data_IF_111693945940
#
_entry.id   IF_111693945940
#
_cell.length_a   1.000
_cell.length_b   1.000
_cell.length_c   1.000
_cell.angle_alpha   90.00
_cell.angle_beta   90.00
_cell.angle_gamma   90.00
#
_symmetry.space_group_name_H-M   'P 1'
#
loop_
_entity.id
_entity.type
_entity.pdbx_description
1 polymer ?
#
# COMPACT_ATOMS: atom_id res chain seq x y z
N UNK A 1 -10.37 7.95 14.29
CA UNK A 1 -8.92 8.00 14.32
C UNK A 1 -8.60 8.66 12.71
N UNK A 2 -7.95 9.82 12.99
CA UNK A 2 -8.47 11.01 11.75
C UNK A 2 -8.47 10.65 10.46
N UNK A 3 -9.62 10.95 10.13
CA UNK A 3 -10.01 11.13 8.66
C UNK A 3 -9.26 12.56 8.12
N UNK A 4 -8.32 13.04 7.59
CA UNK A 4 -7.74 14.14 6.86
C UNK A 4 -8.37 14.54 5.79
N UNK A 5 -8.62 15.80 6.17
CA UNK A 5 -9.55 16.37 5.23
C UNK A 5 -9.45 16.26 3.71
N UNK A 6 -10.69 16.69 2.62
CA UNK A 6 -11.11 16.32 1.73
C UNK A 6 -10.33 17.91 0.63
N UNK A 7 -9.74 17.74 -0.22
CA UNK A 7 -9.44 18.74 -1.23
C UNK A 7 -9.80 18.10 -2.93
N UNK A 8 -10.89 17.93 -3.36
CA UNK A 8 -11.27 17.61 -4.73
C UNK A 8 -10.18 18.34 -5.62
N UNK A 9 -9.27 18.31 -6.11
CA UNK A 9 -8.28 18.51 -7.17
C UNK A 9 -6.89 19.01 -6.93
N UNK A 10 -6.84 17.74 -5.89
CA UNK A 10 -4.92 17.28 -5.46
C UNK A 10 -5.01 15.86 -5.98
N UNK A 11 -4.12 14.75 -6.63
CA UNK A 11 -3.94 13.96 -6.77
C UNK A 11 -4.17 12.92 -5.39
N UNK A 12 -5.19 12.35 -5.33
CA UNK A 12 -5.35 11.59 -3.93
C UNK A 12 -4.24 10.73 -3.42
N UNK A 13 -3.84 10.58 -2.06
CA UNK A 13 -2.55 10.08 -1.68
C UNK A 13 -2.42 8.60 -1.83
N UNK A 14 -1.78 7.55 -2.32
CA UNK A 14 -1.73 6.27 -2.51
C UNK A 14 -1.98 5.94 -1.46
N UNK A 15 -2.39 4.32 -1.44
CA UNK A 15 -3.01 3.67 -0.08
C UNK A 15 -1.91 3.48 0.97
N UNK A 16 -0.39 3.37 0.65
CA UNK A 16 0.56 3.40 1.46
C UNK A 16 0.51 4.58 2.12
N UNK A 17 0.57 5.97 1.52
CA UNK A 17 0.69 7.53 2.04
C UNK A 17 -0.44 7.75 3.11
N UNK A 18 -1.14 7.22 2.67
CA UNK A 18 -2.28 7.65 3.42
C UNK A 18 -2.72 6.91 4.89
N UNK A 19 -2.10 5.43 4.76
CA UNK A 19 -1.90 4.74 6.06
C UNK A 19 -0.96 5.62 6.88
N UNK A 20 0.27 5.50 6.45
CA UNK A 20 1.17 6.02 6.74
C UNK A 20 0.96 7.72 7.51
N UNK A 21 0.12 8.12 7.33
CA UNK A 21 -0.02 9.14 7.18
C UNK A 21 0.67 10.50 6.69
N UNK A 22 1.68 10.16 5.69
CA UNK A 22 3.32 11.09 4.84
C UNK A 22 2.41 11.62 3.64
N UNK A 23 2.97 12.73 3.13
CA UNK A 23 2.39 13.28 2.20
C UNK A 23 3.17 12.38 0.92
N UNK A 24 2.44 12.19 -0.10
CA UNK A 24 2.62 10.65 -1.12
C UNK A 24 3.41 12.09 -2.41
N UNK A 25 4.43 12.23 -2.59
CA UNK A 25 5.21 12.89 -3.49
C UNK A 25 5.32 12.13 -5.59
N UNK A 26 5.57 12.98 -6.25
CA UNK A 26 5.55 12.57 -7.46
C UNK A 26 6.03 11.35 -7.93
N UNK A 27 7.00 11.20 -6.92
CA UNK A 27 8.10 10.46 -6.99
C UNK A 27 8.07 8.70 -6.22
N UNK A 28 6.53 8.77 -5.90
CA UNK A 28 6.59 8.00 -4.71
C UNK A 28 6.50 6.64 -5.25
N UNK A 29 7.60 5.72 -5.09
CA UNK A 29 7.29 4.16 -5.42
C UNK A 29 6.27 3.08 -5.06
N UNK A 30 5.44 3.90 -3.75
CA UNK A 30 4.31 3.18 -3.81
C UNK A 30 3.39 3.36 -4.15
N UNK A 31 2.95 4.45 -5.50
CA UNK A 31 1.91 4.93 -6.02
C UNK A 31 1.44 4.24 -7.20
N UNK A 32 2.81 3.03 -8.07
CA UNK A 32 2.20 2.02 -8.99
C UNK A 32 1.47 0.56 -8.33
N UNK A 33 2.10 0.80 -7.25
CA UNK A 33 1.27 -0.68 -6.56
C UNK A 33 0.48 -0.64 -5.76
N UNK A 34 0.11 0.40 -5.25
CA UNK A 34 -0.66 0.71 -3.97
C UNK A 34 -1.51 1.79 -4.20
N UNK A 35 -2.68 1.75 -5.39
CA UNK A 35 -3.70 2.97 -5.87
C UNK A 35 -4.12 3.06 -4.16
N UNK A 36 -5.19 4.34 -4.22
CA UNK A 36 -5.87 4.95 -3.41
C UNK A 36 -7.16 3.77 -3.40
N UNK A 37 -7.35 3.18 -4.13
CA UNK A 37 -8.89 2.43 -3.71
C UNK A 37 -8.91 0.91 -3.39
N UNK A 38 -7.79 0.28 -3.05
CA UNK A 38 -7.22 -0.73 -2.16
C UNK A 38 -6.46 -0.33 -0.91
N UNK A 39 -7.13 0.55 0.16
CA UNK A 39 -6.28 0.48 1.35
C UNK A 39 -5.83 -0.51 2.15
N UNK A 40 -6.62 -1.68 1.79
CA UNK A 40 -6.79 -2.99 2.58
C UNK A 40 -5.62 -3.65 2.09
N UNK A 41 -4.93 -3.53 0.78
CA UNK A 41 -3.68 -4.28 0.10
C UNK A 41 -2.65 -3.98 1.31
N UNK A 42 -2.40 -2.55 1.55
CA UNK A 42 -1.74 -2.16 1.93
C UNK A 42 -1.12 -1.98 3.42
N UNK A 43 -2.55 -2.01 4.22
CA UNK A 43 -3.09 -2.54 5.26
C UNK A 43 -2.49 -3.79 5.84
N UNK A 44 -3.17 -4.93 5.11
CA UNK A 44 -2.64 -6.20 5.37
C UNK A 44 -1.11 -6.46 5.27
N UNK A 45 -0.17 -5.97 4.12
CA UNK A 45 0.91 -6.12 3.94
C UNK A 45 2.28 -5.49 4.94
N UNK A 46 1.31 -4.30 5.60
CA UNK A 46 2.03 -3.67 6.31
C UNK A 46 1.87 -4.30 7.80
N UNK A 47 1.06 -5.05 8.01
CA UNK A 47 0.67 -5.77 8.88
C UNK A 47 1.27 -6.67 9.38
N UNK A 48 1.68 -7.64 8.50
CA UNK A 48 2.73 -8.61 8.31
C UNK A 48 3.94 -8.18 8.40
N UNK A 49 4.59 -7.38 7.37
CA UNK A 49 6.16 -7.15 7.29
C UNK A 49 6.66 -5.84 7.79
N UNK A 50 5.47 -5.06 8.21
CA UNK A 50 6.01 -3.54 8.67
C UNK A 50 6.36 -2.41 7.65
N UNK A 51 5.78 -1.65 7.69
CA UNK A 51 6.27 0.13 6.83
C UNK A 51 7.82 0.13 6.27
N UNK A 52 8.61 -0.11 7.29
CA UNK A 52 10.37 -0.09 6.99
C UNK A 52 10.59 -1.15 6.03
N UNK A 53 9.97 -2.40 6.48
CA UNK A 53 10.47 -3.87 5.27
C UNK A 53 10.10 -3.70 4.07
N UNK A 54 8.53 -3.31 4.43
CA UNK A 54 8.08 -3.05 2.90
C UNK A 54 8.89 -1.74 2.13
N UNK A 55 9.48 -0.64 2.73
CA UNK A 55 10.15 -0.11 1.98
C UNK A 55 11.24 -0.06 1.64
N UNK A 56 12.12 -1.23 2.58
CA UNK A 56 13.42 -1.79 1.90
C UNK A 56 13.01 -2.61 1.01
N UNK A 57 12.47 -3.52 0.83
CA UNK A 57 11.99 -4.27 0.00
C UNK A 57 11.39 -3.65 -1.58
N UNK A 58 10.64 -3.00 -1.59
CA UNK A 58 11.08 -2.12 -2.84
C UNK A 58 12.13 -1.80 -3.07
N UNK A 59 12.97 -1.18 -2.62
CA UNK A 59 14.71 -0.99 -2.85
C UNK A 59 15.28 -1.40 -3.59
N UNK A 60 15.20 -3.13 -2.81
CA UNK A 60 16.52 -4.24 -3.20
C UNK A 60 15.94 -5.39 -4.05
N UNK A 61 14.45 -5.21 -4.63
CA UNK A 61 14.44 -5.65 -5.90
C UNK A 61 12.77 -6.65 -6.08
N UNK A 62 12.89 -6.57 -7.45
CA UNK A 62 11.47 -7.22 -8.23
C UNK A 62 11.02 -8.80 -7.65
N UNK A 63 11.73 -9.30 -6.96
CA UNK A 63 11.25 -10.85 -6.62
C UNK A 63 10.78 -10.68 -5.22
N UNK A 64 10.69 -9.83 -4.83
CA UNK A 64 9.54 -9.76 -3.48
C UNK A 64 8.65 -9.01 -3.72
N UNK A 65 8.75 -7.90 -5.08
CA UNK A 65 7.29 -7.59 -5.44
C UNK A 65 6.04 -8.49 -5.92
N UNK A 66 6.74 -9.58 -6.63
CA UNK A 66 6.16 -11.01 -6.75
C UNK A 66 5.63 -12.04 -5.94
N UNK A 67 6.22 -12.02 -4.58
CA UNK A 67 5.90 -12.28 -2.98
C UNK A 67 4.96 -11.53 -2.68
N UNK A 68 5.10 -10.29 -3.11
CA UNK A 68 4.00 -9.40 -2.42
C UNK A 68 2.56 -9.30 -2.97
N UNK A 69 2.79 -9.35 -4.39
CA UNK A 69 1.50 -9.93 -5.42
C UNK A 69 0.97 -11.16 -4.97
N UNK A 70 2.06 -12.38 -4.47
CA UNK A 70 1.21 -13.77 -3.90
C UNK A 70 0.88 -13.62 -2.90
N UNK A 71 1.08 -12.92 -1.58
CA UNK A 71 1.18 -13.00 -0.36
C UNK A 71 -0.67 -11.92 -0.42
N UNK A 72 -0.69 -11.19 -1.30
CA UNK A 72 -1.70 -9.89 -1.69
C UNK A 72 -3.10 -10.79 -2.18
N UNK A 73 -2.72 -11.83 -2.92
CA UNK A 73 -3.50 -12.49 -4.04
C UNK A 73 -3.63 -13.68 -2.79
N UNK A 74 -3.24 -14.32 -2.42
CA UNK A 74 -3.49 -14.93 -1.08
C UNK A 74 -4.60 -14.90 -0.28
N UNK A 75 -4.27 -13.57 0.62
CA UNK A 75 -4.88 -12.84 1.50
C UNK A 75 -6.13 -12.27 0.95
N UNK A 76 -6.31 -11.57 -0.04
CA UNK A 76 -7.40 -11.66 -1.09
C UNK A 76 -8.09 -12.99 -1.09
N UNK A 77 -7.71 -14.16 -1.73
CA UNK A 77 -8.16 -14.98 -1.73
C UNK A 77 -8.88 -16.06 -0.76
N UNK A 78 -8.60 -15.75 0.64
CA UNK A 78 -8.97 -16.13 1.65
C UNK A 78 -10.13 -15.13 2.71
N UNK A 79 -10.13 -14.71 1.77
CA UNK A 79 -11.65 -12.91 2.07
C UNK A 79 -12.40 -13.47 0.52
N UNK A 80 -12.22 -14.15 -0.02
CA UNK A 80 -13.02 -14.11 -0.57
C UNK A 80 -13.90 -15.72 -0.95
N UNK A 81 -14.06 -16.21 0.35
CA UNK A 81 -14.18 -17.27 0.63
C UNK A 81 -15.39 -17.04 1.95
N UNK A 82 -16.10 -15.74 2.05
CA UNK A 82 -17.41 -15.36 2.83
C UNK A 82 -18.27 -14.71 1.86
#
# INVERSE_FOLDING_TARGET
MKEGGRKQGAPAPCAACKLLRRRCAQDCVFAPYFPADEPQKFANVHKVFGASNVNKMLQVGSFLALLFNLVSTFIKSLSCGK
#
